data_IF_001158701725
#
_entry.id   IF_001158701725
#
_cell.length_a   1.000
_cell.length_b   1.000
_cell.length_c   1.000
_cell.angle_alpha   90.00
_cell.angle_beta   90.00
_cell.angle_gamma   90.00
#
_symmetry.space_group_name_H-M   'P 1'
#
loop_
_entity.id
_entity.type
_entity.pdbx_description
1 polymer ?
#
# COMPACT_ATOMS: atom_id res chain seq x y z
N UNK A 1 36.69 -73.40 -32.51
CA UNK A 1 36.04 -72.32 -33.34
C UNK A 1 35.78 -71.32 -32.09
N UNK A 2 36.56 -70.81 -31.89
CA UNK A 2 36.38 -69.55 -30.58
C UNK A 2 36.02 -68.44 -31.42
N UNK A 3 34.59 -67.86 -30.81
CA UNK A 3 33.54 -66.59 -30.95
C UNK A 3 34.41 -65.11 -30.03
N UNK A 4 35.02 -64.19 -30.62
CA UNK A 4 35.77 -63.10 -30.21
C UNK A 4 33.88 -62.21 -30.51
N UNK A 5 33.40 -61.51 -30.06
CA UNK A 5 32.86 -60.28 -29.42
C UNK A 5 33.18 -59.51 -29.03
N UNK A 6 33.80 -58.42 -29.93
CA UNK A 6 34.11 -57.05 -29.35
C UNK A 6 33.35 -55.74 -28.71
N UNK A 7 33.00 -55.92 -27.81
CA UNK A 7 32.56 -54.74 -26.93
C UNK A 7 33.30 -53.51 -27.17
N UNK A 8 32.57 -52.43 -27.80
CA UNK A 8 33.41 -51.01 -28.11
C UNK A 8 32.12 -50.11 -27.32
N UNK A 9 33.06 -49.91 -25.83
CA UNK A 9 32.01 -48.91 -25.24
C UNK A 9 32.61 -47.04 -25.43
N UNK A 10 31.55 -46.87 -25.77
CA UNK A 10 31.28 -45.16 -26.44
C UNK A 10 30.94 -44.37 -24.49
N UNK A 11 32.27 -43.75 -24.27
CA UNK A 11 32.10 -43.26 -23.06
C UNK A 11 31.95 -41.86 -23.91
N UNK A 12 31.04 -40.85 -23.38
CA UNK A 12 30.40 -39.27 -23.91
C UNK A 12 30.94 -38.88 -22.75
N UNK A 13 31.64 -38.43 -22.26
CA UNK A 13 32.20 -37.19 -21.24
C UNK A 13 31.00 -35.99 -20.99
N UNK A 14 30.16 -36.82 -19.93
CA UNK A 14 29.38 -34.96 -19.79
C UNK A 14 30.25 -33.91 -19.03
N UNK A 15 30.41 -32.77 -19.89
CA UNK A 15 30.42 -31.58 -19.58
C UNK A 15 29.57 -30.40 -19.60
N UNK A 16 28.79 -30.56 -19.20
CA UNK A 16 27.43 -30.15 -19.68
C UNK A 16 26.61 -29.25 -18.48
N UNK A 17 26.61 -30.14 -17.33
CA UNK A 17 25.78 -29.77 -15.94
C UNK A 17 26.27 -28.52 -15.42
N UNK A 18 26.90 -28.01 -15.67
CA UNK A 18 27.95 -26.23 -14.40
C UNK A 18 27.17 -25.47 -15.25
N UNK A 19 26.92 -25.28 -16.46
CA UNK A 19 26.59 -23.74 -17.15
C UNK A 19 25.05 -23.55 -16.87
N UNK A 20 24.61 -24.87 -17.03
CA UNK A 20 23.02 -24.63 -16.72
C UNK A 20 22.21 -23.92 -14.81
N UNK A 21 23.22 -24.82 -14.25
CA UNK A 21 23.08 -24.34 -12.62
C UNK A 21 23.40 -22.61 -12.55
N UNK A 22 24.31 -21.77 -13.15
CA UNK A 22 24.59 -20.79 -13.35
C UNK A 22 23.65 -19.71 -13.80
N UNK A 23 23.14 -19.95 -15.27
CA UNK A 23 21.77 -19.30 -15.83
C UNK A 23 20.77 -19.26 -14.75
N UNK A 24 20.55 -20.52 -14.19
CA UNK A 24 19.60 -20.31 -13.71
C UNK A 24 19.58 -19.52 -12.10
N UNK A 25 20.50 -19.54 -11.77
CA UNK A 25 20.95 -18.47 -10.33
C UNK A 25 20.73 -16.87 -10.97
N UNK A 26 21.25 -16.73 -12.29
CA UNK A 26 21.35 -15.48 -12.77
C UNK A 26 19.82 -14.69 -13.13
N UNK A 27 19.26 -15.94 -13.85
CA UNK A 27 17.31 -15.23 -13.72
C UNK A 27 17.08 -15.73 -12.22
N UNK A 28 17.17 -16.34 -11.38
CA UNK A 28 16.79 -16.06 -10.00
C UNK A 28 16.70 -14.66 -9.57
N UNK A 29 18.23 -14.00 -9.83
CA UNK A 29 18.59 -13.09 -8.88
C UNK A 29 18.23 -11.62 -9.69
N UNK A 30 18.05 -12.00 -10.75
CA UNK A 30 16.87 -10.86 -11.95
C UNK A 30 16.04 -10.69 -11.63
N UNK A 31 14.83 -11.72 -11.46
CA UNK A 31 13.29 -11.99 -10.60
C UNK A 31 13.77 -11.44 -9.39
N UNK A 32 14.31 -11.78 -8.29
CA UNK A 32 14.02 -11.11 -6.92
C UNK A 32 14.39 -10.33 -6.63
N UNK A 33 15.17 -9.40 -7.60
CA UNK A 33 15.67 -8.11 -7.55
C UNK A 33 14.80 -6.77 -7.77
N UNK A 34 13.33 -7.69 -8.37
CA UNK A 34 12.55 -6.46 -8.61
C UNK A 34 12.25 -5.59 -9.67
N UNK A 35 13.69 -5.57 -10.44
CA UNK A 35 14.11 -4.40 -11.63
C UNK A 35 12.88 -4.64 -12.27
N UNK A 36 12.50 -5.43 -12.92
CA UNK A 36 11.44 -6.11 -14.08
C UNK A 36 9.93 -5.67 -13.66
N UNK A 37 9.78 -5.30 -12.43
CA UNK A 37 8.17 -5.31 -11.95
C UNK A 37 7.58 -6.28 -12.20
N UNK A 38 6.58 -6.64 -11.64
CA UNK A 38 5.55 -7.56 -12.61
C UNK A 38 5.19 -7.87 -14.07
N UNK A 39 4.97 -6.94 -14.58
CA UNK A 39 4.62 -6.60 -15.63
C UNK A 39 6.11 -7.12 -16.67
N UNK A 40 6.97 -6.38 -16.77
CA UNK A 40 8.03 -7.18 -17.79
C UNK A 40 8.18 -8.43 -17.45
N UNK A 41 8.17 -8.83 -16.34
CA UNK A 41 8.48 -10.09 -15.54
C UNK A 41 7.58 -11.34 -16.29
N UNK A 42 5.95 -11.08 -16.31
CA UNK A 42 5.27 -11.71 -16.80
C UNK A 42 5.69 -11.77 -18.44
N UNK A 43 5.59 -10.27 -19.28
CA UNK A 43 6.06 -10.29 -20.75
C UNK A 43 7.22 -10.89 -20.95
N UNK A 44 8.44 -10.89 -20.39
CA UNK A 44 10.12 -11.71 -20.37
C UNK A 44 9.90 -13.33 -20.53
N UNK A 45 9.02 -13.49 -19.71
CA UNK A 45 8.78 -15.14 -19.40
C UNK A 45 7.69 -15.95 -19.96
N UNK A 46 7.42 -15.16 -20.85
CA UNK A 46 6.06 -15.42 -22.00
C UNK A 46 6.78 -15.68 -23.10
N UNK A 47 8.20 -14.94 -23.62
CA UNK A 47 8.91 -15.26 -25.08
C UNK A 47 9.79 -16.38 -25.36
N UNK A 48 10.22 -17.02 -23.96
CA UNK A 48 10.51 -18.65 -24.14
C UNK A 48 9.74 -19.64 -23.71
N UNK A 49 10.21 -21.21 -23.61
CA UNK A 49 9.95 -22.04 -23.10
C UNK A 49 10.80 -22.32 -22.19
N UNK A 50 12.02 -21.85 -22.23
CA UNK A 50 12.60 -21.78 -20.58
C UNK A 50 12.82 -20.67 -19.81
N UNK A 51 12.19 -19.58 -20.17
CA UNK A 51 11.92 -18.30 -19.13
C UNK A 51 10.60 -18.75 -18.40
N UNK A 52 9.71 -19.66 -19.44
CA UNK A 52 8.51 -19.79 -18.54
C UNK A 52 8.45 -21.19 -17.31
N UNK A 53 9.75 -21.46 -16.81
CA UNK A 53 9.73 -21.93 -15.92
C UNK A 53 10.10 -21.21 -14.99
N UNK A 54 10.47 -19.84 -14.52
CA UNK A 54 10.32 -18.67 -14.10
C UNK A 54 8.74 -18.34 -13.44
N UNK A 55 7.89 -19.17 -13.93
CA UNK A 55 6.51 -19.13 -13.61
C UNK A 55 6.00 -19.92 -12.30
N UNK A 56 7.14 -20.82 -12.20
CA UNK A 56 6.84 -21.79 -11.03
C UNK A 56 7.12 -21.21 -9.80
N UNK A 57 5.81 -21.76 -8.98
CA UNK A 57 5.89 -21.29 -7.64
C UNK A 57 7.47 -20.84 -6.71
N UNK A 58 8.44 -21.52 -6.92
CA UNK A 58 8.98 -20.36 -6.28
C UNK A 58 10.14 -19.47 -6.54
N UNK A 59 9.89 -19.36 -7.69
CA UNK A 59 10.46 -17.99 -8.75
C UNK A 59 9.50 -17.06 -8.07
N UNK A 60 8.25 -17.08 -8.40
CA UNK A 60 7.11 -16.46 -8.26
C UNK A 60 7.23 -15.58 -7.02
N UNK A 61 7.35 -16.38 -5.84
CA UNK A 61 7.78 -16.26 -4.75
C UNK A 61 8.55 -14.96 -4.07
N UNK A 62 9.63 -14.95 -4.59
CA UNK A 62 10.63 -13.16 -4.49
C UNK A 62 9.78 -12.60 -5.48
N UNK A 63 8.95 -13.01 -6.57
CA UNK A 63 8.54 -11.48 -7.93
C UNK A 63 7.45 -11.05 -7.00
N UNK A 64 6.79 -11.86 -6.06
CA UNK A 64 5.53 -11.32 -5.55
C UNK A 64 5.49 -11.11 -3.88
N UNK A 65 7.02 -11.07 -3.54
CA UNK A 65 7.53 -10.73 -2.09
C UNK A 65 6.64 -9.26 -1.45
N UNK A 66 6.45 -9.50 -0.57
CA UNK A 66 5.91 -8.37 0.58
C UNK A 66 6.41 -7.18 -0.11
N UNK A 67 7.99 -6.70 0.06
CA UNK A 67 8.74 -5.73 -1.14
C UNK A 67 8.53 -4.93 -2.18
N UNK A 68 7.99 -6.14 -3.15
CA UNK A 68 7.64 -5.82 -4.43
C UNK A 68 6.62 -5.13 -4.24
N UNK A 69 5.68 -5.28 -3.66
CA UNK A 69 3.84 -4.79 -3.74
C UNK A 69 4.25 -3.70 -2.89
N UNK A 70 5.17 -2.56 -2.81
CA UNK A 70 5.09 -1.46 -1.74
C UNK A 70 4.46 -0.44 -2.78
N UNK A 71 5.26 -0.37 -3.92
CA UNK A 71 4.49 0.48 -4.96
C UNK A 71 3.03 0.65 -5.53
N UNK A 72 2.07 1.59 -5.32
CA UNK A 72 0.77 1.45 -5.83
C UNK A 72 1.32 0.43 -7.28
N UNK A 73 1.89 1.29 -8.44
CA UNK A 73 2.26 0.72 -10.27
C UNK A 73 2.10 -1.07 -9.80
N UNK A 74 2.84 -1.80 -9.01
CA UNK A 74 2.85 -3.06 -9.08
C UNK A 74 1.94 -3.69 -8.41
N UNK A 75 1.15 -3.49 -7.54
CA UNK A 75 -0.10 -3.88 -7.01
C UNK A 75 -0.80 -3.81 -8.11
N UNK A 76 -1.08 -2.62 -8.54
CA UNK A 76 -1.98 -2.27 -10.05
C UNK A 76 -1.61 -3.21 -10.98
N UNK A 77 -0.42 -3.61 -11.20
CA UNK A 77 0.13 -4.60 -12.40
C UNK A 77 -0.07 -5.60 -11.89
N UNK A 78 0.11 -6.21 -11.07
CA UNK A 78 -0.37 -7.40 -10.39
C UNK A 78 -1.89 -8.28 -10.72
N UNK A 79 -3.10 -6.75 -9.69
CA UNK A 79 -4.67 -6.62 -9.82
C UNK A 79 -4.60 -7.12 -11.78
N UNK A 80 -4.03 -6.44 -12.58
CA UNK A 80 -3.88 -6.31 -14.04
C UNK A 80 -3.66 -7.83 -14.67
N UNK A 81 -2.47 -8.42 -14.21
CA UNK A 81 -2.17 -9.75 -14.27
C UNK A 81 -3.43 -11.15 -14.18
N UNK A 82 -3.63 -10.92 -13.18
CA UNK A 82 -5.17 -11.75 -12.65
C UNK A 82 -6.27 -11.19 -12.86
N UNK A 83 -6.44 -10.28 -13.61
CA UNK A 83 -7.52 -9.82 -14.11
C UNK A 83 -7.51 -10.34 -16.20
N UNK A 84 -6.18 -10.21 -16.33
CA UNK A 84 -5.78 -11.16 -17.86
C UNK A 84 -5.60 -12.31 -17.78
N UNK A 85 -5.58 -13.07 -16.87
CA UNK A 85 -5.80 -14.18 -16.39
C UNK A 85 -7.09 -15.29 -16.20
N UNK A 86 -7.84 -13.89 -16.35
CA UNK A 86 -9.21 -14.39 -15.81
C UNK A 86 -9.57 -14.34 -17.29
N UNK A 87 -9.64 -12.91 -17.74
CA UNK A 87 -10.28 -12.70 -19.08
C UNK A 87 -9.92 -13.60 -20.23
N UNK A 88 -8.78 -14.04 -20.28
CA UNK A 88 -8.40 -15.11 -21.11
C UNK A 88 -8.82 -16.69 -20.55
N UNK A 89 -9.18 -16.56 -19.62
CA UNK A 89 -9.69 -18.29 -18.56
C UNK A 89 -8.36 -18.83 -18.59
N UNK A 90 -7.08 -18.50 -18.47
CA UNK A 90 -5.93 -19.29 -18.29
C UNK A 90 -6.16 -19.80 -16.67
N UNK A 91 -6.34 -20.38 -16.22
CA UNK A 91 -6.70 -20.80 -15.24
C UNK A 91 -5.09 -21.53 -14.53
N UNK A 92 -4.54 -21.90 -15.44
CA UNK A 92 -3.62 -22.70 -14.95
C UNK A 92 -2.67 -21.08 -14.60
N UNK A 93 -2.14 -20.20 -15.24
CA UNK A 93 -1.13 -19.21 -14.43
C UNK A 93 -2.33 -18.51 -13.21
N UNK A 94 -3.65 -18.82 -13.33
CA UNK A 94 -4.59 -18.19 -11.98
C UNK A 94 -4.25 -18.81 -10.97
N UNK A 95 -3.97 -21.02 -11.27
CA UNK A 95 -2.99 -21.67 -9.91
C UNK A 95 -1.94 -20.74 -9.72
N UNK A 96 -0.96 -20.87 -10.59
CA UNK A 96 0.27 -20.71 -10.01
C UNK A 96 0.35 -19.44 -9.18
N UNK A 97 -0.33 -18.67 -9.65
CA UNK A 97 -0.46 -17.05 -8.73
C UNK A 97 -1.19 -17.68 -7.31
N UNK A 98 -2.04 -18.42 -7.04
CA UNK A 98 -2.43 -18.83 -5.96
C UNK A 98 -1.81 -19.35 -5.48
N UNK A 99 -0.52 -20.45 -5.28
CA UNK A 99 0.09 -20.92 -4.99
C UNK A 99 1.02 -20.41 -4.41
N UNK A 100 1.46 -19.26 -4.20
CA UNK A 100 2.00 -18.45 -3.57
C UNK A 100 2.13 -18.13 -3.06
N UNK A 101 2.40 -18.71 -1.64
CA UNK A 101 2.02 -18.60 0.00
C UNK A 101 1.75 -16.88 0.57
N UNK A 102 2.34 -15.80 -0.41
CA UNK A 102 2.94 -14.93 0.06
C UNK A 102 1.47 -13.91 -0.67
N UNK A 103 0.70 -14.57 -1.10
CA UNK A 103 0.12 -13.57 -1.86
C UNK A 103 -1.31 -14.61 -1.83
N UNK A 104 -2.57 -13.91 -1.32
CA UNK A 104 -3.83 -13.96 -1.38
C UNK A 104 -4.72 -13.27 -2.13
N UNK A 105 -4.94 -13.41 -3.34
CA UNK A 105 -5.53 -13.26 -4.18
C UNK A 105 -7.15 -12.58 -4.28
N UNK A 106 -7.90 -13.27 -3.78
CA UNK A 106 -9.33 -13.59 -3.14
C UNK A 106 -9.44 -12.42 -2.42
N UNK A 107 -8.84 -12.44 -0.97
CA UNK A 107 -8.67 -11.52 -0.26
C UNK A 107 -8.11 -9.88 -0.41
N UNK A 108 -6.94 -9.73 -1.34
CA UNK A 108 -6.46 -8.36 -2.30
C UNK A 108 -7.90 -8.14 -3.10
N UNK A 109 -8.09 -8.88 -3.91
CA UNK A 109 -8.46 -8.38 -5.08
C UNK A 109 -10.27 -9.04 -4.92
N UNK A 110 -11.04 -7.72 -5.28
CA UNK A 110 -12.88 -7.84 -5.08
C UNK A 110 -12.88 -8.23 -6.36
N UNK A 111 -14.03 -9.30 -6.50
CA UNK A 111 -15.11 -9.34 -7.73
C UNK A 111 -13.97 -10.20 -8.92
N UNK A 112 -13.14 -11.45 -8.11
CA UNK A 112 -12.55 -12.17 -9.12
C UNK A 112 -14.04 -13.13 -10.09
N UNK A 113 -14.19 -13.63 -8.93
CA UNK A 113 -15.35 -14.41 -9.59
C UNK A 113 -16.55 -13.72 -10.66
N UNK A 114 -16.74 -12.78 -9.83
CA UNK A 114 -17.84 -11.91 -11.25
C UNK A 114 -17.70 -11.42 -11.76
N UNK A 115 -15.85 -10.82 -12.10
CA UNK A 115 -15.12 -10.87 -13.71
C UNK A 115 -15.26 -12.40 -14.38
N UNK A 116 -15.01 -13.28 -13.64
CA UNK A 116 -15.11 -14.73 -14.26
C UNK A 116 -15.96 -14.98 -15.34
N UNK A 117 -17.33 -14.47 -14.20
CA UNK A 117 -18.53 -14.91 -15.09
C UNK A 117 -18.96 -14.10 -15.84
N UNK A 118 -19.05 -12.80 -16.27
CA UNK A 118 -19.25 -11.33 -16.97
C UNK A 118 -18.16 -11.66 -18.16
N UNK A 119 -16.89 -12.40 -18.48
CA UNK A 119 -15.94 -12.59 -19.22
C UNK A 119 -16.43 -14.56 -19.81
N UNK A 120 -17.38 -14.91 -19.40
CA UNK A 120 -17.80 -16.30 -19.43
C UNK A 120 -16.47 -17.51 -19.50
N UNK A 121 -15.72 -17.34 -18.36
CA UNK A 121 -14.19 -17.60 -17.89
C UNK A 121 -14.52 -18.90 -17.08
N UNK A 122 -14.99 -19.86 -17.79
CA UNK A 122 -15.70 -21.26 -17.42
C UNK A 122 -14.82 -21.88 -16.36
N UNK A 123 -13.21 -21.85 -16.78
CA UNK A 123 -12.52 -22.90 -15.88
C UNK A 123 -11.90 -21.72 -14.62
N UNK A 124 -11.84 -20.40 -15.11
CA UNK A 124 -11.69 -19.40 -13.76
C UNK A 124 -12.77 -19.85 -12.73
N UNK A 125 -13.79 -19.68 -13.20
CA UNK A 125 -15.13 -19.87 -12.82
C UNK A 125 -15.09 -20.84 -11.75
N UNK A 126 -15.15 -22.45 -12.63
CA UNK A 126 -15.15 -23.29 -11.84
C UNK A 126 -14.31 -22.87 -10.52
N UNK A 127 -13.02 -22.88 -10.99
CA UNK A 127 -11.45 -23.29 -10.40
C UNK A 127 -11.75 -21.74 -8.73
N UNK A 128 -12.54 -20.77 -8.89
CA UNK A 128 -12.84 -19.63 -8.50
C UNK A 128 -14.01 -19.79 -7.21
N UNK A 129 -15.19 -20.86 -7.59
CA UNK A 129 -16.04 -20.98 -6.99
C UNK A 129 -15.67 -21.79 -5.88
N UNK A 130 -14.68 -22.56 -6.12
CA UNK A 130 -13.82 -23.35 -4.40
C UNK A 130 -13.69 -22.08 -3.29
N UNK A 131 -13.62 -21.30 -3.46
CA UNK A 131 -13.32 -20.59 -2.37
C UNK A 131 -14.20 -19.62 -1.53
N UNK A 132 -14.29 -19.33 -0.74
CA UNK A 132 -15.57 -18.72 -0.07
C UNK A 132 -15.46 -17.36 -0.38
N UNK A 133 -16.53 -16.90 -1.07
CA UNK A 133 -16.78 -15.67 -1.17
C UNK A 133 -16.51 -14.50 -0.40
N UNK A 134 -15.84 -13.05 -0.76
CA UNK A 134 -15.76 -12.21 0.52
C UNK A 134 -16.20 -10.83 -0.14
N UNK A 135 -17.56 -11.51 -1.15
CA UNK A 135 -18.24 -9.99 -1.65
C UNK A 135 -19.19 -10.15 -0.33
N UNK A 136 -19.30 -8.70 -0.30
CA UNK A 136 -20.54 -8.19 0.91
C UNK A 136 -21.97 -9.26 0.07
N UNK A 137 -22.59 -9.98 0.81
CA UNK A 137 -23.56 -10.16 0.41
C UNK A 137 -24.58 -8.73 -0.15
N UNK A 138 -25.26 -9.27 -1.05
CA UNK A 138 -25.96 -8.29 -2.17
C UNK A 138 -27.57 -7.05 -1.10
N UNK A 139 -27.37 -8.20 -0.10
CA UNK A 139 -28.91 -6.99 1.30
C UNK A 139 -27.83 -5.85 1.94
N UNK A 140 -26.52 -6.07 1.90
CA UNK A 140 -25.66 -4.88 2.01
C UNK A 140 -25.10 -3.83 1.33
N UNK A 141 -25.24 -2.85 1.54
CA UNK A 141 -24.61 -1.60 0.74
C UNK A 141 -23.68 -1.34 1.52
N UNK A 142 -22.37 -0.21 0.94
CA UNK A 142 -21.88 0.19 1.89
C UNK A 142 -22.67 1.36 2.90
N UNK A 143 -23.40 2.29 1.97
CA UNK A 143 -24.01 3.16 2.81
C UNK A 143 -25.25 2.65 3.98
N UNK A 144 -25.67 1.63 4.17
CA UNK A 144 -26.51 0.25 4.84
C UNK A 144 -25.29 0.23 6.30
N UNK A 145 -24.32 -0.63 5.74
CA UNK A 145 -23.60 -0.59 6.91
C UNK A 145 -22.61 0.23 7.77
N UNK A 146 -22.34 1.20 7.12
CA UNK A 146 -21.81 2.47 7.65
C UNK A 146 -22.27 2.67 8.75
N UNK A 147 -24.05 2.82 8.76
CA UNK A 147 -24.66 2.95 10.23
C UNK A 147 -24.84 1.95 11.58
N UNK A 148 -24.63 0.78 10.97
CA UNK A 148 -24.46 -0.53 11.29
C UNK A 148 -23.89 -0.20 13.08
N UNK A 149 -24.49 -0.62 13.96
CA UNK A 149 -23.88 -0.53 15.31
C UNK A 149 -22.87 -1.50 15.91
N UNK A 150 -21.93 -1.55 16.63
CA UNK A 150 -21.18 -2.51 16.99
C UNK A 150 -21.80 -4.15 17.49
N UNK A 151 -23.06 -3.94 18.02
CA UNK A 151 -23.72 -5.22 18.71
C UNK A 151 -23.98 -6.29 17.21
N UNK A 152 -24.93 -5.54 16.42
CA UNK A 152 -25.45 -5.91 15.31
C UNK A 152 -24.18 -6.02 14.48
N UNK A 153 -23.34 -5.92 13.95
CA UNK A 153 -22.01 -6.02 13.40
C UNK A 153 -21.75 -7.40 14.27
N UNK A 154 -21.18 -7.24 15.11
CA UNK A 154 -20.89 -8.87 15.69
C UNK A 154 -21.69 -9.73 15.77
N UNK A 155 -23.12 -9.58 15.61
CA UNK A 155 -23.54 -10.89 15.39
C UNK A 155 -23.56 -11.25 14.03
N UNK A 156 -23.64 -10.51 13.00
CA UNK A 156 -23.02 -10.72 11.60
C UNK A 156 -22.47 -11.02 11.00
N UNK A 157 -20.91 -10.95 11.84
CA UNK A 157 -19.58 -11.81 11.80
C UNK A 157 -19.78 -13.26 12.71
N UNK A 158 -20.41 -13.04 13.51
CA UNK A 158 -20.44 -14.23 14.59
C UNK A 158 -21.22 -15.38 13.37
N UNK A 159 -22.52 -14.80 12.85
CA UNK A 159 -23.58 -15.68 12.39
C UNK A 159 -22.85 -15.83 11.07
N UNK A 160 -21.63 -15.10 10.80
CA UNK A 160 -21.35 -15.45 9.10
C UNK A 160 -21.64 -15.25 8.26
N UNK A 161 -22.84 -14.19 8.23
CA UNK A 161 -23.84 -13.04 7.29
C UNK A 161 -22.91 -12.28 6.78
N UNK A 162 -21.42 -11.80 7.20
CA UNK A 162 -20.82 -10.93 6.47
C UNK A 162 -19.19 -11.29 7.10
N UNK A 163 -18.75 -11.21 6.17
CA UNK A 163 -16.74 -11.67 6.72
C UNK A 163 -16.23 -10.19 6.91
N UNK A 164 -15.17 -10.27 7.94
CA UNK A 164 -14.31 -9.08 8.45
C UNK A 164 -13.79 -8.35 7.32
N UNK A 165 -13.11 -9.75 6.28
CA UNK A 165 -12.97 -9.01 5.24
C UNK A 165 -13.17 -8.89 4.11
N UNK A 166 -14.84 -8.44 3.63
CA UNK A 166 -15.77 -8.16 3.15
C UNK A 166 -15.39 -6.88 2.22
N UNK A 167 -15.73 -7.29 1.02
CA UNK A 167 -15.54 -6.41 0.17
C UNK A 167 -16.75 -5.25 -0.24
N UNK A 168 -16.48 -3.94 -0.73
CA UNK A 168 -18.34 -3.13 -0.63
C UNK A 168 -17.70 -2.44 -2.19
N UNK A 169 -18.62 -2.37 -3.22
CA UNK A 169 -18.86 -1.38 -4.26
C UNK A 169 -19.26 -0.21 -3.48
N UNK A 170 -18.75 0.58 -3.63
CA UNK A 170 -18.38 2.38 -3.22
C UNK A 170 -19.11 3.01 -4.42
N UNK A 171 -19.90 3.85 -4.89
CA UNK A 171 -20.08 4.73 -5.78
C UNK A 171 -19.93 6.25 -5.17
N UNK A 172 -18.89 6.95 -5.24
CA UNK A 172 -19.14 8.40 -5.14
C UNK A 172 -18.87 9.44 -6.04
N UNK A 173 -19.98 10.02 -6.58
CA UNK A 173 -20.26 10.62 -7.95
C UNK A 173 -20.02 9.64 -8.63
N UNK A 174 -19.33 10.04 -9.94
CA UNK A 174 -19.50 9.29 -11.18
C UNK A 174 -18.34 8.35 -10.94
N UNK A 175 -17.75 8.19 -9.89
CA UNK A 175 -16.43 7.23 -9.16
C UNK A 175 -17.18 5.96 -9.17
N UNK A 176 -17.32 4.82 -9.35
CA UNK A 176 -17.34 3.35 -8.75
C UNK A 176 -15.83 2.85 -8.22
N UNK A 177 -15.76 2.23 -6.96
CA UNK A 177 -14.64 1.66 -6.53
C UNK A 177 -14.80 0.49 -5.62
N UNK A 178 -13.64 -0.02 -5.38
CA UNK A 178 -13.87 -1.33 -4.27
C UNK A 178 -13.63 -1.32 -3.06
N UNK A 179 -14.07 -0.64 -2.22
CA UNK A 179 -13.34 -0.61 -0.89
C UNK A 179 -13.23 -1.68 0.15
N UNK A 180 -12.46 -2.05 1.16
CA UNK A 180 -12.42 -3.26 2.07
C UNK A 180 -13.41 -2.52 3.31
N UNK A 181 -14.44 -3.57 4.11
CA UNK A 181 -15.35 -3.19 5.37
C UNK A 181 -14.73 -2.19 6.25
N UNK A 182 -13.41 -2.29 6.88
CA UNK A 182 -12.50 -1.67 7.61
C UNK A 182 -12.35 -0.68 6.95
N UNK A 183 -12.27 -0.15 5.83
CA UNK A 183 -12.19 1.21 5.15
C UNK A 183 -13.37 1.64 5.12
N UNK A 184 -14.28 1.21 4.74
CA UNK A 184 -16.29 1.53 5.10
C UNK A 184 -16.30 2.29 6.12
N UNK A 185 -16.00 1.51 7.56
CA UNK A 185 -16.23 1.99 8.89
C UNK A 185 -15.40 3.04 9.56
N UNK A 186 -14.19 3.06 8.83
CA UNK A 186 -13.08 4.13 9.32
C UNK A 186 -13.65 5.46 8.30
N UNK A 187 -14.31 5.67 7.21
CA UNK A 187 -14.82 6.52 6.44
C UNK A 187 -16.05 6.80 6.85
N UNK A 188 -16.98 6.26 7.42
CA UNK A 188 -18.10 6.13 8.45
C UNK A 188 -17.96 6.82 9.76
N UNK A 189 -16.93 7.39 10.47
CA UNK A 189 -16.37 7.85 11.48
C UNK A 189 -16.81 5.87 12.66
N UNK A 190 -16.98 5.46 12.09
CA UNK A 190 -17.69 3.94 13.32
C UNK A 190 -16.72 3.40 13.64
N UNK A 191 -15.13 3.86 14.42
CA UNK A 191 -14.62 3.49 14.89
C UNK A 191 -14.59 2.41 15.95
N UNK A 192 -15.84 1.94 16.60
CA UNK A 192 -15.77 0.62 17.63
C UNK A 192 -16.19 -0.23 16.44
N UNK A 193 -16.87 -0.04 15.58
CA UNK A 193 -17.24 -1.29 14.74
C UNK A 193 -15.75 -1.22 14.02
N UNK A 194 -14.72 -0.61 13.44
CA UNK A 194 -13.28 -1.04 13.10
C UNK A 194 -12.46 -1.91 13.90
N UNK A 195 -12.61 -1.58 15.23
CA UNK A 195 -12.01 -1.41 16.25
C UNK A 195 -12.03 -3.06 16.55
N UNK A 196 -13.82 -3.42 16.60
CA UNK A 196 -14.27 -4.88 16.40
C UNK A 196 -13.70 -5.79 15.48
N UNK A 197 -13.74 -4.94 13.95
CA UNK A 197 -13.06 -5.80 12.49
C UNK A 197 -11.92 -6.01 12.80
N UNK A 198 -10.87 -5.58 14.04
CA UNK A 198 -9.78 -6.22 14.11
C UNK A 198 -9.73 -7.41 15.36
N UNK A 199 -10.41 -7.23 15.91
CA UNK A 199 -10.46 -8.40 16.28
C UNK A 199 -10.80 -9.85 16.14
N UNK A 200 -11.65 -9.44 15.29
CA UNK A 200 -12.34 -10.18 14.36
C UNK A 200 -11.63 -11.25 13.10
N UNK A 201 -10.50 -10.13 13.07
CA UNK A 201 -9.30 -10.93 12.26
C UNK A 201 -9.09 -10.30 10.97
N UNK A 202 -10.03 -8.76 10.97
CA UNK A 202 -9.81 -8.03 9.51
C UNK A 202 -8.70 -7.44 9.06
N UNK A 203 -8.15 -7.63 7.78
CA UNK A 203 -6.71 -7.39 7.59
C UNK A 203 -6.53 -6.04 7.20
N UNK A 204 -4.92 -5.74 7.08
CA UNK A 204 -4.93 -4.16 7.19
C UNK A 204 -4.21 -4.24 5.90
N UNK A 205 -3.66 -4.98 5.13
CA UNK A 205 -2.65 -5.47 3.89
C UNK A 205 -3.86 -5.57 2.90
N UNK A 206 -4.58 -4.74 2.63
CA UNK A 206 -5.85 -4.23 1.69
C UNK A 206 -5.70 -3.43 0.91
N UNK A 207 -6.44 -2.84 0.17
CA UNK A 207 -6.71 -1.52 -0.57
C UNK A 207 -7.67 -1.20 -1.35
N UNK A 208 -7.90 0.59 -1.72
CA UNK A 208 -8.92 0.32 -2.78
C UNK A 208 -8.74 0.13 -4.21
N UNK A 209 -9.74 -0.42 -4.78
CA UNK A 209 -9.83 -0.54 -6.36
C UNK A 209 -10.21 0.30 -6.96
N UNK A 210 -10.20 0.71 -7.97
CA UNK A 210 -10.98 1.49 -9.21
C UNK A 210 -11.62 0.13 -9.84
N UNK A 211 -12.83 0.62 -10.07
CA UNK A 211 -13.73 0.00 -10.53
C UNK A 211 -13.05 -0.06 -12.34
N UNK A 212 -12.16 -1.01 -13.32
CA UNK A 212 -12.03 -1.00 -14.44
C UNK A 212 -13.75 -0.68 -15.21
N UNK A 213 -13.82 0.31 -16.14
CA UNK A 213 -14.80 0.86 -16.61
C UNK A 213 -14.15 0.79 -18.06
N UNK A 214 -14.94 -0.70 -18.70
CA UNK A 214 -14.94 -0.95 -20.58
C UNK A 214 -14.70 -0.86 -20.92
N UNK A 215 -13.49 0.02 -21.31
CA UNK A 215 -12.78 0.93 -22.62
C UNK A 215 -13.17 2.25 -22.50
N UNK A 216 -13.39 3.01 -21.64
CA UNK A 216 -13.85 4.53 -21.67
C UNK A 216 -12.91 5.19 -21.37
N UNK A 217 -12.39 5.95 -21.51
CA UNK A 217 -11.36 6.89 -21.20
C UNK A 217 -12.13 7.46 -20.03
N UNK A 218 -11.82 7.35 -19.36
CA UNK A 218 -12.65 8.29 -17.45
C UNK A 218 -11.29 9.17 -17.59
N UNK A 219 -12.31 10.18 -17.32
CA UNK A 219 -11.28 11.43 -17.23
C UNK A 219 -11.01 11.51 -15.85
N UNK A 220 -9.45 12.05 -16.16
CA UNK A 220 -8.66 11.61 -14.40
C UNK A 220 -10.23 12.54 -13.38
N UNK A 221 -9.99 11.24 -12.50
CA UNK A 221 -11.21 11.58 -11.68
C UNK A 221 -10.77 12.92 -10.59
N UNK A 222 -11.50 14.12 -10.21
CA UNK A 222 -11.11 14.87 -9.76
C UNK A 222 -11.03 14.49 -7.99
N UNK A 223 -9.64 14.56 -7.35
CA UNK A 223 -9.36 13.84 -6.17
C UNK A 223 -9.61 14.64 -5.11
N UNK A 224 -10.03 15.78 -5.93
CA UNK A 224 -10.33 16.91 -4.96
C UNK A 224 -11.56 16.63 -3.84
N UNK A 225 -12.22 16.26 -4.57
CA UNK A 225 -13.87 16.12 -4.51
C UNK A 225 -14.06 14.19 -3.72
N UNK A 226 -13.76 13.37 -4.64
CA UNK A 226 -13.98 12.37 -4.37
C UNK A 226 -12.79 12.14 -3.22
N UNK A 227 -13.57 11.58 -1.89
CA UNK A 227 -12.65 10.30 -1.02
C UNK A 227 -11.49 9.29 -1.18
N UNK A 228 -12.38 8.93 -2.33
CA UNK A 228 -11.30 8.02 -3.23
C UNK A 228 -10.19 8.24 -3.65
N UNK A 229 -8.88 7.05 -3.18
CA UNK A 229 -7.33 7.49 -3.28
C UNK A 229 -6.99 6.13 -3.52
N UNK A 230 -6.50 5.42 -5.22
CA UNK A 230 -6.48 4.62 -5.65
C UNK A 230 -5.11 4.15 -4.39
N UNK A 231 -4.67 2.52 -4.16
CA UNK A 231 -3.97 1.82 -3.08
C UNK A 231 -4.27 2.21 -1.60
N UNK A 232 -5.44 3.47 -1.22
CA UNK A 232 -5.69 3.51 -0.03
C UNK A 232 -5.71 2.68 0.77
N UNK A 233 -4.95 2.27 1.85
CA UNK A 233 -5.44 1.06 3.08
C UNK A 233 -6.14 1.49 4.00
N UNK A 234 -6.49 0.74 5.14
CA UNK A 234 -7.30 0.89 6.67
C UNK A 234 -6.62 2.33 7.06
N UNK A 235 -5.29 1.86 7.38
CA UNK A 235 -4.40 3.16 7.61
C UNK A 235 -4.45 4.15 7.12
N UNK A 236 -4.10 4.12 5.58
CA UNK A 236 -4.27 5.84 4.95
C UNK A 236 -5.82 6.25 5.16
N UNK A 237 -6.60 5.78 4.93
CA UNK A 237 -8.12 5.85 5.58
C UNK A 237 -8.33 6.69 6.70
N UNK A 238 -7.62 6.53 7.71
CA UNK A 238 -7.78 6.71 9.01
C UNK A 238 -7.54 7.89 9.09
N UNK A 239 -5.82 8.08 8.55
CA UNK A 239 -4.83 9.32 8.60
C UNK A 239 -5.59 10.60 8.02
N UNK A 240 -6.16 10.32 7.05
CA UNK A 240 -7.33 11.03 6.28
C UNK A 240 -8.32 11.63 7.06
N UNK A 241 -9.05 11.09 8.23
CA UNK A 241 -9.79 11.50 8.51
C UNK A 241 -9.25 12.38 10.23
N UNK A 242 -7.74 12.13 10.39
CA UNK A 242 -7.48 13.18 11.08
C UNK A 242 -7.45 14.62 10.75
N UNK A 243 -6.85 15.01 9.37
CA UNK A 243 -6.87 15.97 7.85
C UNK A 243 -8.04 16.65 8.26
N UNK A 244 -9.28 15.80 7.76
CA UNK A 244 -10.65 16.59 7.94
C UNK A 244 -11.50 17.27 9.10
N UNK A 245 -10.63 16.97 10.25
CA UNK A 245 -11.42 17.21 11.35
C UNK A 245 -10.74 18.10 12.32
N UNK A 246 -10.71 19.09 11.63
CA UNK A 246 -9.79 20.51 11.96
C UNK A 246 -11.01 21.78 12.29
N UNK A 247 -12.73 21.33 12.52
CA UNK A 247 -13.75 22.26 12.16
C UNK A 247 -14.57 22.20 13.86
N UNK A 248 -15.19 20.47 14.00
CA UNK A 248 -15.80 20.04 14.91
C UNK A 248 -15.67 18.97 15.76
N UNK A 249 -14.28 18.31 15.79
CA UNK A 249 -14.58 17.18 16.40
C UNK A 249 -14.01 17.00 17.89
N UNK A 250 -14.52 16.64 18.85
CA UNK A 250 -14.73 16.48 20.40
C UNK A 250 -13.36 15.66 20.22
N UNK A 251 -12.80 16.14 21.58
CA UNK A 251 -11.54 14.98 22.07
C UNK A 251 -11.76 13.93 22.35
N UNK A 252 -12.72 13.41 22.59
CA UNK A 252 -13.44 11.80 22.69
C UNK A 252 -13.34 11.39 21.33
N UNK A 253 -13.63 11.64 19.79
CA UNK A 253 -13.57 10.92 18.77
C UNK A 253 -12.27 11.00 18.61
N UNK A 254 -11.17 12.03 18.82
CA UNK A 254 -10.00 12.22 18.80
C UNK A 254 -8.84 10.91 19.25
N UNK A 255 -9.31 10.90 20.61
CA UNK A 255 -8.71 9.62 21.56
C UNK A 255 -9.26 8.12 20.78
N UNK A 256 -10.52 7.96 20.34
CA UNK A 256 -11.05 6.68 19.67
C UNK A 256 -9.68 6.72 18.13
N UNK A 257 -9.66 7.74 17.63
CA UNK A 257 -9.17 7.37 16.36
C UNK A 257 -7.31 6.92 16.47
N UNK A 258 -6.78 7.79 17.59
CA UNK A 258 -5.48 7.26 18.04
C UNK A 258 -5.51 5.99 18.42
N UNK A 259 -6.39 5.37 19.40
CA UNK A 259 -6.67 4.10 20.19
C UNK A 259 -6.17 3.00 18.63
N UNK A 260 -7.20 3.67 17.58
CA UNK A 260 -7.76 2.63 16.47
C UNK A 260 -6.39 2.73 15.62
N UNK A 261 -5.73 3.58 15.63
CA UNK A 261 -4.53 3.90 14.73
C UNK A 261 -3.01 3.16 15.27
N UNK A 262 -3.33 3.28 16.75
CA UNK A 262 -2.04 2.31 17.37
C UNK A 262 -2.85 0.43 17.37
N UNK A 263 -3.70 0.27 17.10
CA UNK A 263 -4.40 -1.27 16.50
C UNK A 263 -4.12 -1.55 15.34
N UNK A 264 -4.56 -0.67 14.28
CA UNK A 264 -4.20 -1.08 13.16
C UNK A 264 -2.46 -0.79 12.54
N UNK A 265 -1.63 -0.24 13.23
CA UNK A 265 -0.05 -0.06 13.34
C UNK A 265 0.12 -1.71 13.65
N UNK A 266 -0.30 -1.56 14.84
CA UNK A 266 0.25 -3.31 15.41
C UNK A 266 0.08 -4.15 14.58
N UNK A 267 -1.29 -4.44 14.08
CA UNK A 267 -1.55 -5.54 13.25
C UNK A 267 -0.88 -5.75 12.15
N UNK A 268 -0.76 -4.35 11.84
CA UNK A 268 0.02 -4.14 10.00
C UNK A 268 1.48 -4.61 10.26
N UNK A 269 1.93 -4.12 11.30
CA UNK A 269 3.31 -4.43 11.78
C UNK A 269 3.41 -6.09 12.08
N UNK A 270 2.79 -6.52 12.59
CA UNK A 270 2.76 -7.90 13.11
C UNK A 270 2.78 -8.45 11.66
N UNK A 271 1.76 -8.31 10.37
CA UNK A 271 1.41 -8.76 9.25
C UNK A 271 2.94 -8.61 8.34
N UNK A 272 3.51 -9.60 8.10
CA UNK A 272 4.78 -9.98 6.97
C UNK A 272 4.45 -9.27 5.61
N UNK A 273 3.43 -8.10 5.39
CA UNK A 273 3.41 -7.86 4.43
C UNK A 273 3.43 -6.62 3.85
N UNK A 274 4.19 -5.69 4.85
CA UNK A 274 4.98 -4.61 4.53
C UNK A 274 3.75 -3.45 4.05
N UNK A 275 2.56 -3.82 4.36
CA UNK A 275 1.30 -2.76 3.78
C UNK A 275 1.60 -1.29 4.46
N UNK A 276 2.36 -1.15 6.45
CA UNK A 276 2.68 0.52 6.41
C UNK A 276 3.35 1.09 5.08
N UNK A 277 4.17 0.81 5.05
CA UNK A 277 5.08 1.21 3.03
C UNK A 277 4.41 1.04 2.21
N UNK A 278 3.16 0.26 1.59
CA UNK A 278 2.43 0.77 0.97
C UNK A 278 1.83 2.05 -0.05
N UNK A 279 2.38 2.62 -0.78
CA UNK A 279 1.84 3.50 -1.52
C UNK A 279 0.15 3.73 -1.82
N UNK A 280 -0.25 5.33 -1.99
CA UNK A 280 -1.66 5.66 -2.01
C UNK A 280 -1.31 6.77 -2.83
N UNK A 281 -2.02 7.13 -4.11
CA UNK A 281 -2.24 8.75 -4.31
C UNK A 281 -3.08 8.98 -3.85
N UNK A 282 -2.43 10.39 -3.03
CA UNK A 282 -3.22 11.18 -2.42
C UNK A 282 -2.66 12.82 -3.50
N UNK A 283 -3.75 13.66 -3.43
CA UNK A 283 -3.10 14.64 -4.55
C UNK A 283 -2.09 14.80 -5.72
N UNK A 284 -2.38 13.76 -6.01
CA UNK A 284 -1.49 13.48 -7.52
C UNK A 284 -0.47 12.90 -6.72
N UNK A 285 -0.01 12.40 -5.72
CA UNK A 285 1.40 12.08 -5.09
C UNK A 285 1.23 10.83 -4.47
N UNK A 286 2.17 9.98 -4.97
CA UNK A 286 2.43 8.52 -4.15
C UNK A 286 2.89 8.85 -2.68
N UNK A 287 2.51 8.45 -1.56
CA UNK A 287 2.71 8.53 0.01
C UNK A 287 2.26 7.54 0.28
N UNK A 288 3.24 6.83 1.35
CA UNK A 288 3.19 5.77 2.13
C UNK A 288 2.11 6.61 3.38
N UNK A 289 1.81 5.12 4.22
CA UNK A 289 1.36 5.77 5.90
C UNK A 289 2.18 6.87 6.76
N UNK A 290 3.35 6.72 6.51
CA UNK A 290 4.11 7.64 7.04
C UNK A 290 4.17 8.90 6.79
N UNK A 291 4.62 8.83 5.32
CA UNK A 291 4.49 10.19 4.36
C UNK A 291 2.82 10.67 4.51
N UNK A 292 2.13 10.09 4.07
CA UNK A 292 0.87 10.96 4.39
C UNK A 292 0.31 11.28 6.21
N UNK A 293 1.28 10.64 7.24
CA UNK A 293 1.07 10.74 8.53
C UNK A 293 2.21 12.16 8.78
N UNK A 294 3.04 12.32 8.35
CA UNK A 294 3.87 13.46 8.12
C UNK A 294 2.85 14.72 7.47
N UNK A 295 2.27 14.60 6.00
CA UNK A 295 1.68 15.02 5.71
C UNK A 295 0.08 15.88 6.50
N UNK A 296 -0.21 15.23 7.47
CA UNK A 296 -1.64 15.56 7.94
C UNK A 296 -0.86 16.10 8.95
N UNK A 297 0.37 16.11 9.50
CA UNK A 297 1.09 16.54 10.49
C UNK A 297 0.42 15.94 12.04
N UNK A 298 0.33 14.64 11.88
CA UNK A 298 -0.49 13.88 13.57
C UNK A 298 0.81 13.56 14.14
N UNK A 299 1.36 14.26 14.89
CA UNK A 299 3.01 13.63 15.75
C UNK A 299 2.48 12.61 16.19
N UNK A 300 1.54 12.43 16.97
CA UNK A 300 1.14 10.64 17.30
C UNK A 300 1.22 9.74 16.96
N UNK A 301 0.34 9.94 15.20
CA UNK A 301 0.84 8.80 14.10
C UNK A 301 1.62 8.72 13.32
N UNK A 302 2.78 9.53 13.56
CA UNK A 302 4.19 9.56 12.98
C UNK A 302 5.01 9.16 13.83
N UNK A 303 5.06 9.37 15.70
CA UNK A 303 5.47 8.79 16.29
C UNK A 303 5.35 7.07 16.10
N UNK A 304 3.97 6.74 16.32
CA UNK A 304 3.53 5.25 15.93
C UNK A 304 4.23 4.48 14.77
N UNK A 305 3.88 5.35 13.62
CA UNK A 305 4.89 4.78 12.57
C UNK A 305 6.08 4.91 12.80
N UNK A 306 6.97 5.59 13.25
CA UNK A 306 7.96 5.22 13.75
C UNK A 306 8.44 3.96 14.25
N UNK A 307 7.85 4.59 15.34
CA UNK A 307 8.15 3.14 16.20
C UNK A 307 7.79 1.71 15.97
N UNK A 308 6.62 1.12 15.02
CA UNK A 308 6.90 0.09 14.48
C UNK A 308 7.51 0.11 13.07
N UNK A 309 8.64 1.05 12.74
CA UNK A 309 9.47 0.12 11.78
C UNK A 309 10.87 -0.25 12.50
N UNK A 310 11.27 -1.35 11.62
CA UNK A 310 12.37 -1.56 11.96
C UNK A 310 13.55 -1.44 12.13
N UNK A 311 13.56 -0.44 10.62
CA UNK A 311 14.36 0.50 10.05
C UNK A 311 14.52 1.81 10.37
N UNK A 312 15.54 2.30 10.83
CA UNK A 312 15.73 3.93 10.57
C UNK A 312 15.50 4.79 9.43
N UNK A 313 14.78 6.24 9.13
CA UNK A 313 15.31 6.65 8.30
C UNK A 313 16.26 7.00 7.65
N UNK A 314 16.63 6.65 6.66
CA UNK A 314 17.50 6.93 5.33
C UNK A 314 17.70 8.31 4.97
N UNK A 315 19.11 8.96 4.89
CA UNK A 315 18.96 10.49 4.95
C UNK A 315 17.83 11.03 4.06
N UNK A 316 18.07 10.41 2.64
CA UNK A 316 17.14 11.05 1.53
C UNK A 316 15.57 10.93 2.03
N UNK A 317 15.23 9.81 2.89
CA UNK A 317 13.72 9.62 3.07
C UNK A 317 13.37 10.43 4.35
N UNK A 318 13.95 10.77 5.21
CA UNK A 318 13.69 11.90 6.42
C UNK A 318 13.59 13.17 6.14
N UNK A 319 14.73 13.44 4.80
CA UNK A 319 14.21 14.66 4.36
C UNK A 319 13.05 14.98 3.20
N UNK A 320 12.50 13.51 2.86
CA UNK A 320 11.40 13.33 2.05
C UNK A 320 10.24 13.67 3.06
N UNK A 321 10.20 13.09 4.04
CA UNK A 321 9.48 13.12 5.50
C UNK A 321 8.95 14.48 5.70
N UNK A 322 10.20 15.13 6.40
CA UNK A 322 10.15 16.48 6.48
C UNK A 322 9.92 17.24 5.63
N UNK A 323 10.22 17.41 4.31
CA UNK A 323 9.06 18.00 3.94
C UNK A 323 7.89 17.75 3.39
N UNK A 324 7.28 16.79 3.25
CA UNK A 324 5.76 16.11 3.37
C UNK A 324 4.98 17.42 4.83
N UNK A 325 5.66 17.33 5.97
CA UNK A 325 5.44 17.93 6.77
C UNK A 325 4.99 19.14 6.86
N UNK A 326 6.03 19.95 6.32
CA UNK A 326 5.52 21.49 5.82
C UNK A 326 4.91 21.75 4.54
N UNK A 327 4.75 20.74 3.67
CA UNK A 327 3.39 20.79 2.58
C UNK A 327 2.04 20.86 3.17
N UNK A 328 1.27 19.86 4.17
CA UNK A 328 0.68 20.14 4.93
C UNK A 328 0.18 20.75 5.30
N UNK A 329 1.27 22.00 5.82
CA UNK A 329 0.82 23.14 6.58
C UNK A 329 0.24 24.54 5.30
N UNK A 330 0.22 23.65 4.28
CA UNK A 330 -0.21 25.09 2.95
C UNK A 330 -1.96 24.78 3.41
N UNK A 331 -2.53 26.27 3.16
CA UNK A 331 -3.71 26.79 3.46
C UNK A 331 -3.90 26.90 4.82
N UNK A 332 -3.30 27.14 5.82
CA UNK A 332 -3.74 27.40 6.97
C UNK A 332 -3.81 29.08 6.91
N UNK A 333 -4.94 29.96 6.35
CA UNK A 333 -4.72 30.82 6.46
C UNK A 333 -5.65 31.79 7.67
N UNK A 334 -6.14 30.91 8.73
CA UNK A 334 -6.45 32.31 9.91
C UNK A 334 -5.52 31.83 10.81
N UNK A 335 -5.18 32.92 11.54
CA UNK A 335 -3.98 32.98 12.82
C UNK A 335 -4.10 32.07 13.78
N UNK A 336 -4.88 31.75 14.21
CA UNK A 336 -5.45 31.03 15.18
C UNK A 336 -5.31 29.43 15.27
N UNK A 337 -5.68 28.84 13.91
CA UNK A 337 -5.13 27.86 13.27
C UNK A 337 -3.64 27.59 12.70
N UNK A 338 -3.50 29.20 12.28
CA UNK A 338 -1.70 28.77 12.74
C UNK A 338 -0.99 28.23 13.59
N UNK A 339 -1.07 29.05 14.63
CA UNK A 339 -0.20 28.24 15.99
C UNK A 339 -0.28 26.87 15.96
N UNK A 340 -1.53 26.39 16.10
CA UNK A 340 -1.94 25.03 16.45
C UNK A 340 -0.93 24.02 15.15
N UNK A 341 -1.32 24.57 14.27
CA UNK A 341 -0.90 24.09 12.76
C UNK A 341 1.18 23.88 13.35
N UNK A 342 1.69 25.34 13.57
CA UNK A 342 3.06 25.46 13.87
C UNK A 342 3.30 24.29 15.08
N UNK A 343 2.27 24.78 16.63
CA UNK A 343 2.72 23.39 17.36
C UNK A 343 2.97 21.69 17.12
N UNK A 344 1.90 21.51 16.05
CA UNK A 344 2.04 20.21 15.01
C UNK A 344 3.18 19.74 14.80
N UNK A 345 3.73 21.14 13.80
CA UNK A 345 4.76 20.65 12.90
C UNK A 345 5.75 20.76 13.78
N UNK A 346 5.88 21.44 14.53
CA UNK A 346 7.35 21.34 15.85
C UNK A 346 7.06 19.71 16.15
N UNK A 347 6.03 19.11 16.67
CA UNK A 347 5.91 17.97 17.56
C UNK A 347 6.16 16.69 16.21
N UNK A 348 5.64 16.79 15.43
CA UNK A 348 6.07 15.97 13.97
C UNK A 348 7.78 15.77 14.04
N UNK A 349 7.88 17.56 13.85
CA UNK A 349 9.65 17.03 13.31
C UNK A 349 10.48 16.65 14.22
N UNK A 350 9.92 17.17 15.88
CA UNK A 350 10.52 16.01 17.20
C UNK A 350 10.68 14.81 16.80
N UNK A 351 9.64 14.58 16.43
CA UNK A 351 9.30 12.87 16.40
C UNK A 351 10.11 12.53 15.09
N UNK A 352 10.20 12.69 14.06
CA UNK A 352 10.97 12.37 13.15
C UNK A 352 12.71 12.69 13.44
N UNK A 353 12.93 13.70 14.02
CA UNK A 353 14.88 13.88 14.52
C UNK A 353 14.81 12.66 15.60
N UNK A 354 14.07 12.22 16.57
CA UNK A 354 14.19 11.57 17.40
C UNK A 354 14.48 9.56 16.82
N UNK A 355 14.36 9.51 15.65
CA UNK A 355 13.93 8.84 14.93
C UNK A 355 15.40 8.67 13.71
N UNK A 356 16.20 9.67 14.03
CA UNK A 356 17.39 9.69 13.28
C UNK A 356 17.20 10.80 11.85
N UNK A 357 15.88 11.30 11.65
CA UNK A 357 15.89 12.15 10.25
C UNK A 357 16.76 14.40 10.59
N UNK A 358 18.02 13.98 9.77
CA UNK A 358 18.54 14.99 10.08
C UNK A 358 17.71 16.31 8.95
N UNK A 359 17.19 17.08 10.53
CA UNK A 359 16.83 18.14 10.20
C UNK A 359 17.48 19.36 8.87
N UNK A 360 18.91 19.51 9.21
CA UNK A 360 19.64 19.84 8.50
C UNK A 360 20.16 19.44 7.15
N UNK A 361 19.62 18.78 6.98
CA UNK A 361 19.22 17.98 5.50
C UNK A 361 18.64 18.72 4.42
N UNK A 362 19.51 18.80 2.99
CA UNK A 362 18.72 19.51 1.71
C UNK A 362 17.54 19.08 1.30
N UNK A 363 16.24 20.07 1.49
CA UNK A 363 15.16 19.20 0.63
C UNK A 363 15.25 20.21 -0.79
N UNK A 364 14.76 19.27 -1.69
CA UNK A 364 14.34 19.83 -2.59
C UNK A 364 12.79 20.26 -3.14
N UNK A 365 12.75 21.57 -3.39
CA UNK A 365 11.41 22.13 -3.61
C UNK A 365 11.32 22.49 -5.20
N UNK A 366 11.18 21.36 -5.92
CA UNK A 366 10.98 22.21 -7.26
C UNK A 366 12.61 22.65 -7.87
N UNK A 367 13.24 23.84 -7.81
CA UNK A 367 14.68 24.12 -8.68
C UNK A 367 15.48 24.99 -7.09
N UNK A 368 14.34 25.08 -6.02
CA UNK A 368 14.86 25.59 -4.73
C UNK A 368 15.47 23.99 -3.73
N UNK A 369 16.49 24.61 -3.28
CA UNK A 369 17.18 23.80 -2.49
C UNK A 369 17.33 24.48 -0.98
N UNK A 370 16.32 24.08 -0.57
CA UNK A 370 16.09 24.35 1.31
C UNK A 370 16.53 23.58 2.10
N UNK A 371 16.54 24.12 3.34
CA UNK A 371 16.15 23.13 4.86
C UNK A 371 15.23 23.05 5.68
N UNK A 372 15.08 22.75 6.14
CA UNK A 372 13.52 22.85 7.63
C UNK A 372 13.29 24.34 7.67
N UNK A 373 14.45 24.92 8.22
CA UNK A 373 14.80 26.33 8.66
C UNK A 373 14.51 27.63 7.68
N UNK A 374 14.75 27.39 6.18
CA UNK A 374 14.69 27.85 4.76
C UNK A 374 12.92 27.50 4.96
N UNK A 375 12.26 26.68 4.71
CA UNK A 375 10.64 26.48 4.64
C UNK A 375 10.09 27.28 5.58
N UNK A 376 10.31 26.78 6.79
CA UNK A 376 10.20 27.50 7.85
C UNK A 376 9.59 29.55 8.01
N UNK A 377 10.97 29.73 7.50
CA UNK A 377 10.96 31.00 7.39
C UNK A 377 10.17 31.78 5.99
N UNK A 378 10.38 31.03 4.89
CA UNK A 378 9.72 31.36 3.87
C UNK A 378 8.10 31.00 3.97
N UNK A 379 7.69 30.18 4.59
CA UNK A 379 6.12 30.06 5.43
C UNK A 379 5.82 30.71 6.51
N UNK A 380 6.89 31.98 6.72
CA UNK A 380 6.37 32.83 7.66
C UNK A 380 5.82 32.39 9.03
N UNK A 381 6.71 31.19 9.77
CA UNK A 381 6.70 30.37 10.95
C UNK A 381 7.86 30.18 12.24
N UNK A 382 7.40 31.46 13.00
CA UNK A 382 8.28 32.23 13.70
C UNK A 382 8.65 30.55 14.57
N UNK A 383 7.47 30.22 15.61
CA UNK A 383 7.50 29.18 16.80
C UNK A 383 8.25 28.10 15.90
N UNK A 384 7.93 27.62 14.65
CA UNK A 384 9.12 26.20 14.09
C UNK A 384 10.64 26.77 13.95
N UNK A 385 10.60 27.83 13.34
CA UNK A 385 12.05 28.79 13.38
C UNK A 385 12.87 28.26 14.62
N UNK A 386 12.22 28.94 15.61
CA UNK A 386 12.76 28.82 17.25
C UNK A 386 12.85 27.62 17.63
N UNK A 387 11.75 26.37 17.40
CA UNK A 387 11.92 25.07 17.61
C UNK A 387 13.17 25.01 16.90
N UNK A 388 13.35 24.89 15.59
CA UNK A 388 14.51 24.15 15.25
C UNK A 388 15.31 24.59 15.35
N UNK A 389 15.76 26.33 15.25
CA UNK A 389 17.22 26.79 16.12
C UNK A 389 17.51 25.56 17.76
N UNK A 390 16.75 25.80 18.46
CA UNK A 390 16.42 25.00 19.99
C UNK A 390 17.08 23.96 19.45
N UNK A 391 16.64 22.85 18.38
CA UNK A 391 17.08 21.82 17.88
C UNK A 391 18.41 21.09 17.54
N UNK A 392 19.11 22.55 17.36
CA UNK A 392 20.48 22.52 16.84
C UNK A 392 20.55 22.85 15.40
N UNK A 393 19.35 22.88 14.51
CA UNK A 393 19.16 23.50 12.98
C UNK A 393 20.04 24.71 12.70
N UNK A 394 21.00 24.65 12.38
CA UNK A 394 22.03 25.87 12.03
C UNK A 394 21.22 26.18 10.73
N UNK A 395 21.41 27.58 10.52
CA UNK A 395 21.24 28.47 9.15
C UNK A 395 22.56 28.22 7.94
N UNK A 396 22.64 27.30 7.04
CA UNK A 396 23.74 26.81 6.16
C UNK A 396 23.58 28.98 5.04
N UNK A 397 24.74 29.49 5.38
CA UNK A 397 24.85 30.87 4.72
C UNK A 397 25.10 29.87 3.31
N UNK A 398 24.20 30.25 2.43
CA UNK A 398 24.27 30.33 0.52
C UNK A 398 25.41 30.76 0.34
N UNK A 399 26.20 29.97 0.05
CA UNK A 399 27.86 30.39 -0.74
C UNK A 399 27.04 31.41 -1.93
N UNK A 400 26.89 32.78 -1.58
CA UNK A 400 26.80 33.47 -3.14
C UNK A 400 27.91 32.86 -3.95
N UNK A 401 27.12 32.31 -5.26
CA UNK A 401 27.80 31.81 -6.23
C UNK A 401 27.96 33.29 -7.32
N UNK A 402 29.02 33.77 -7.47
CA UNK A 402 30.52 33.30 -8.00
C UNK A 402 29.36 32.26 -9.29
#
# INVERSE_FOLDING_TARGET
MGLAESSLGHKESGTSSTSDTEKRDVCHKVCASAVLGVRLFWKLSSLSTELRVLRQKDCLKDVFSPENQVPLSERSELRSLVHDCIDRDDVTALKHLQEVNTLDLQRRFPALLRRACEKQSRRCVASLSQSASLYAPQVFSASSVEKIDKESLRTLIEQRALHPDAWFEVERGNTKYWAPLLIVMNEANNFECAEYLLEAGARTDVCEWLEEENGGRVGKPRWDQTRFCPGKTPLHSLLVKFWRAHSTHTQETHSQKLRLLHRIVAVSSASKSRCLEWTSTYSAREMCCLGLACFVSEPEAVAALLAAREIALGGKEGTRMIRLAFEGTSGWYNESKKREAEQRLIKTLKALAEKAAELSSETRRGDLLGQALNEACESEMEGVVVSLLQMGVSPKRRKAGA
#
